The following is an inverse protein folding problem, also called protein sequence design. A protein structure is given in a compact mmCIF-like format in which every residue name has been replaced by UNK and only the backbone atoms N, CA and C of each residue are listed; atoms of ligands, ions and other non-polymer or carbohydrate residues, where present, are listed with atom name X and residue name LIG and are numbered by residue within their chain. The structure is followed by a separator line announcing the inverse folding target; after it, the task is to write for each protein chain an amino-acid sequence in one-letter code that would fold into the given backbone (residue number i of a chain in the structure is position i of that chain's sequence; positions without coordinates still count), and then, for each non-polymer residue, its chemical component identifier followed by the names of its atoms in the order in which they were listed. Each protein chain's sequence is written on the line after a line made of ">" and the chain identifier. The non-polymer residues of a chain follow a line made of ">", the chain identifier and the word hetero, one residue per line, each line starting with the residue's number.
data_IF_711073911849
#
_entry.id   IF_711073911849
#
_cell.length_a   1.000
_cell.length_b   1.000
_cell.length_c   1.000
_cell.angle_alpha   90.00
_cell.angle_beta   90.00
_cell.angle_gamma   90.00
#
_symmetry.space_group_name_H-M   'P 1'
#
loop_
_entity.id
_entity.type
_entity.pdbx_description
1 polymer ?
#
# COMPACT_ATOMS: atom_id res chain seq x y z
N UNK A 1 -9.79 9.66 3.59
CA UNK A 1 -9.42 8.49 4.16
C UNK A 1 -8.78 8.01 5.20
N UNK A 2 -8.90 7.07 5.98
CA UNK A 2 -7.88 6.79 7.43
C UNK A 2 -6.28 7.40 6.71
N UNK A 3 -5.71 6.84 5.61
CA UNK A 3 -4.79 7.13 5.15
C UNK A 3 -3.93 8.84 5.44
N UNK A 4 -4.98 9.49 4.98
CA UNK A 4 -4.88 11.11 5.05
C UNK A 4 -4.98 11.48 6.20
N UNK A 5 -5.70 11.05 7.64
CA UNK A 5 -6.04 11.67 8.40
C UNK A 5 -4.55 11.26 9.56
N UNK A 6 -4.08 10.36 9.03
CA UNK A 6 -2.84 9.72 10.00
C UNK A 6 -1.64 9.59 9.12
N UNK A 7 -1.76 10.58 7.92
CA UNK A 7 -0.56 11.03 7.20
C UNK A 7 0.07 9.68 6.81
N UNK A 8 -0.64 8.42 6.87
CA UNK A 8 0.26 7.20 6.38
C UNK A 8 0.81 7.33 5.12
N UNK A 9 2.31 6.35 5.02
CA UNK A 9 2.24 6.74 3.38
C UNK A 9 2.83 5.54 2.98
N UNK A 10 2.53 4.50 3.73
CA UNK A 10 2.54 3.51 3.05
C UNK A 10 1.29 2.59 3.28
N UNK A 11 0.71 1.42 2.92
CA UNK A 11 -0.42 0.33 3.42
C UNK A 11 0.03 -0.01 4.81
N UNK A 12 1.47 -0.65 4.88
CA UNK A 12 1.90 -1.04 6.93
C UNK A 12 1.62 -0.10 7.64
N UNK A 13 1.62 1.15 7.74
CA UNK A 13 0.78 2.71 8.17
C UNK A 13 -0.18 2.52 8.55
N UNK A 14 -0.86 2.73 7.37
CA UNK A 14 -2.59 2.30 7.26
C UNK A 14 -3.47 1.46 8.28
N UNK A 15 -2.55 0.07 8.06
CA UNK A 15 -3.04 -0.98 8.45
C UNK A 15 -3.15 -1.28 10.01
N UNK A 16 -2.21 -0.15 10.64
CA UNK A 16 -2.24 -0.54 12.21
C UNK A 16 -3.39 -0.09 13.06
N UNK A 17 -4.18 1.08 12.60
CA UNK A 17 -5.27 1.97 12.81
C UNK A 17 -6.72 0.66 12.64
N UNK A 18 -6.03 -0.02 12.27
CA UNK A 18 -7.21 -1.20 11.55
C UNK A 18 -7.64 -2.00 13.09
N UNK A 19 -9.14 -2.04 13.32
CA UNK A 19 -9.47 -2.55 14.56
C UNK A 19 -9.00 -4.63 14.52
N UNK A 20 -8.39 -5.51 14.94
CA UNK A 20 -8.21 -6.36 14.92
C UNK A 20 -7.10 -7.28 13.56
N UNK A 21 -6.42 -5.60 13.33
CA UNK A 21 -5.14 -6.27 12.64
C UNK A 21 -3.93 -5.56 13.27
N UNK A 22 -2.76 -5.89 13.02
CA UNK A 22 -1.36 -6.38 13.86
C UNK A 22 -0.70 -6.26 12.71
N UNK A 23 0.21 -5.18 12.27
CA UNK A 23 1.54 -4.97 11.69
C UNK A 23 2.76 -4.76 12.82
N UNK A 24 3.27 -6.46 12.42
CA UNK A 24 4.48 -6.46 13.52
C UNK A 24 5.58 -6.37 12.84
N UNK A 25 7.00 -5.99 13.13
CA UNK A 25 8.90 -6.35 12.46
C UNK A 25 9.04 -6.97 12.56
N UNK A 26 9.11 -8.36 12.45
CA UNK A 26 9.51 -9.56 12.63
C UNK A 26 11.39 -9.38 12.60
N UNK A 27 11.71 -8.62 11.87
CA UNK A 27 13.31 -8.32 11.64
C UNK A 27 13.30 -7.01 11.88
N UNK A 28 14.24 -6.14 12.90
CA UNK A 28 13.98 -4.61 12.81
C UNK A 28 15.02 -4.53 11.42
N UNK A 29 16.65 -5.07 11.53
CA UNK A 29 17.75 -5.05 10.37
C UNK A 29 17.18 -5.50 8.72
N UNK A 30 16.11 -6.08 8.60
CA UNK A 30 15.69 -6.58 7.65
C UNK A 30 14.31 -5.94 6.92
N UNK A 31 14.05 -5.00 7.56
CA UNK A 31 12.83 -4.41 7.33
C UNK A 31 11.11 -5.19 6.87
N UNK A 32 11.89 -6.39 7.37
CA UNK A 32 10.51 -7.31 7.57
C UNK A 32 9.23 -7.25 8.09
N UNK A 33 8.01 -6.93 7.46
CA UNK A 33 6.66 -6.15 8.23
C UNK A 33 5.71 -7.46 7.56
N UNK A 34 5.04 -8.09 8.58
CA UNK A 34 4.05 -8.62 8.52
C UNK A 34 2.54 -8.53 8.75
N UNK A 35 1.55 -8.80 8.23
CA UNK A 35 -0.05 -8.48 9.20
C UNK A 35 -0.56 -9.62 9.40
N UNK A 36 -0.81 -9.25 11.00
CA UNK A 36 -1.55 -10.84 11.64
C UNK A 36 -3.01 -10.10 11.73
N UNK A 37 -3.54 -11.24 11.35
CA UNK A 37 -5.06 -10.87 11.94
C UNK A 37 -5.69 -11.80 13.01
N UNK A 38 -6.39 -11.47 13.79
CA UNK A 38 -6.74 -12.38 14.85
C UNK A 38 -5.19 -13.32 15.70
N UNK A 39 -4.69 -12.71 15.38
CA UNK A 39 -3.28 -13.54 16.12
C UNK A 39 -2.47 -14.33 15.40
N UNK A 40 -2.61 -14.11 14.59
CA UNK A 40 -2.34 -15.40 13.15
C UNK A 40 -1.63 -15.37 12.57
N UNK A 41 0.00 -15.77 12.24
CA UNK A 41 1.20 -14.68 11.59
C UNK A 41 0.60 -15.04 10.46
N UNK A 42 1.32 -13.70 9.69
CA UNK A 42 1.20 -13.19 8.08
C UNK A 42 1.38 -14.02 6.98
N UNK A 43 1.57 -15.26 6.96
CA UNK A 43 1.36 -16.38 6.08
C UNK A 43 0.10 -17.03 6.04
N UNK A 44 -1.01 -16.29 6.78
CA UNK A 44 -1.93 -17.19 6.87
C UNK A 44 -2.86 -16.08 6.46
N UNK A 45 -2.89 -14.65 5.89
CA UNK A 45 -2.95 -13.56 6.00
C UNK A 45 -3.16 -13.33 4.03
N UNK A 46 -3.91 -13.36 3.37
CA UNK A 46 -3.67 -12.84 2.04
C UNK A 46 -4.16 -11.96 1.43
N UNK A 47 -3.24 -11.07 0.86
CA UNK A 47 -3.23 -9.34 0.45
C UNK A 47 -3.87 -9.73 -1.24
N UNK A 48 -4.47 -9.31 -1.06
CA UNK A 48 -5.39 -8.87 -3.01
C UNK A 48 -5.20 -7.51 -3.46
N UNK A 49 -4.60 -7.09 -4.55
CA UNK A 49 -5.32 -5.48 -5.15
C UNK A 49 -6.50 -6.00 -6.32
N UNK A 50 -7.45 -5.32 -6.09
CA UNK A 50 -8.38 -4.78 -6.58
C UNK A 50 -9.17 -6.63 -7.46
N UNK A 51 -9.28 -7.63 -5.37
CA UNK A 51 -9.56 -8.66 -5.44
C UNK A 51 -8.62 -9.53 -6.19
N UNK A 52 -7.31 -9.48 -6.82
CA UNK A 52 -6.29 -9.78 -7.29
C UNK A 52 -5.34 -10.83 -6.64
N UNK A 53 -4.92 -11.85 -6.21
CA UNK A 53 -3.93 -12.05 -5.25
C UNK A 53 -2.66 -11.49 -5.60
N UNK A 54 -1.83 -11.03 -4.55
CA UNK A 54 -0.19 -10.82 -4.78
C UNK A 54 0.74 -11.88 -5.05
N UNK A 55 0.92 -12.27 -5.94
CA UNK A 55 1.37 -13.79 -6.43
C UNK A 55 2.95 -13.63 -5.83
N UNK A 56 3.49 -13.27 -4.48
CA UNK A 56 4.74 -13.76 -4.48
C UNK A 56 5.26 -13.39 -2.94
N UNK A 57 5.73 -14.84 -2.62
CA UNK A 57 6.06 -14.89 -1.12
C UNK A 57 7.02 -13.47 -0.20
N UNK A 58 7.70 -13.46 -1.45
CA UNK A 58 8.65 -11.74 -1.58
C UNK A 58 7.33 -10.71 -1.71
N UNK A 59 7.33 -10.32 -1.98
CA UNK A 59 5.94 -9.39 -2.11
C UNK A 59 4.99 -9.38 -1.16
N UNK A 60 4.70 -10.41 -0.52
CA UNK A 60 3.61 -10.69 0.96
C UNK A 60 5.00 -10.28 2.37
N UNK A 61 5.68 -10.46 2.17
CA UNK A 61 6.98 -9.91 3.47
C UNK A 61 7.51 -8.76 3.01
N UNK A 62 7.60 -8.51 1.65
CA UNK A 62 8.53 -6.67 1.74
C UNK A 62 7.83 -5.70 1.30
N UNK A 63 6.41 -6.29 0.72
CA UNK A 63 5.28 -5.44 0.08
C UNK A 63 5.11 -4.69 0.50
N UNK A 64 4.24 -4.85 1.69
CA UNK A 64 3.83 -4.05 2.54
C UNK A 64 4.21 -2.47 2.85
N UNK A 65 5.42 -2.59 2.47
CA UNK A 65 6.45 -0.87 3.22
C UNK A 65 6.18 -0.43 1.46
N UNK A 66 6.33 -1.27 0.25
CA UNK A 66 6.20 -0.88 -1.09
C UNK A 66 4.68 -0.44 -1.53
N UNK A 67 3.47 -0.82 -1.17
CA UNK A 67 2.45 -0.15 -1.13
C UNK A 67 2.16 1.10 -0.68
N UNK A 68 2.23 2.21 -1.94
CA UNK A 68 1.98 3.48 -1.61
C UNK A 68 0.63 3.89 -1.20
N UNK A 69 0.54 4.44 -0.06
CA UNK A 69 -0.75 4.69 0.05
C UNK A 69 -1.58 5.78 -0.77
N UNK A 70 -1.29 6.26 -1.52
CA UNK A 70 -1.97 7.24 -2.61
C UNK A 70 -2.29 6.81 -3.61
N UNK A 71 -2.22 5.75 -3.98
CA UNK A 71 -2.61 4.28 -4.83
C UNK A 71 -3.83 4.03 -4.37
N UNK A 72 -4.11 4.05 -2.88
CA UNK A 72 -5.57 3.29 -2.25
C UNK A 72 -6.78 4.24 -2.10
N UNK A 73 -7.88 3.53 -2.54
CA UNK A 73 -8.73 4.31 -2.46
C UNK A 73 -9.50 3.62 -1.16
N UNK A 74 -9.70 2.58 -0.96
CA UNK A 74 -10.15 2.17 0.41
C UNK A 74 -9.52 0.44 0.75
N UNK A 75 -9.48 -0.01 2.15
CA UNK A 75 -8.74 -1.55 2.14
C UNK A 75 -10.02 -1.76 2.88
N UNK A 76 -9.94 -3.37 2.12
CA UNK A 76 -11.38 -3.92 2.92
C UNK A 76 -10.75 -5.55 3.68
N UNK A 77 -10.96 -5.19 4.77
CA UNK A 77 -10.23 -6.51 5.94
C UNK A 77 -11.92 -7.25 5.90
N UNK A 78 -11.39 -9.02 5.78
CA UNK A 78 -12.42 -9.83 5.80
C UNK A 78 -11.91 -11.08 7.13
N UNK A 79 -11.99 -11.09 8.03
CA UNK A 79 -11.70 -11.64 9.41
C UNK A 79 -12.23 -13.36 8.63
N UNK A 80 -11.45 -14.21 9.26
CA UNK A 80 -11.83 -15.57 9.58
C UNK A 80 -11.71 -16.16 8.03
N UNK A 81 -12.25 -17.36 8.03
CA UNK A 81 -11.77 -18.04 6.60
C UNK A 81 -12.37 -17.77 4.85
N UNK A 82 -11.22 -17.28 4.57
CA UNK A 82 -11.16 -16.93 3.21
C UNK A 82 -11.19 -17.74 2.10
N UNK A 83 -10.37 -18.97 2.13
CA UNK A 83 -9.77 -19.88 1.47
C UNK A 83 -10.78 -20.65 0.69
N UNK A 84 -11.71 -21.18 0.74
CA UNK A 84 -12.38 -20.90 -0.19
C UNK A 84 -12.92 -20.28 -1.41
N UNK A 85 -12.47 -18.67 -1.26
CA UNK A 85 -12.77 -18.11 -2.29
C UNK A 85 -11.24 -17.61 -2.97
N UNK A 86 -10.10 -17.29 -2.01
CA UNK A 86 -8.93 -16.43 -1.88
C UNK A 86 -7.80 -18.06 -1.76
N UNK A 87 -7.78 -18.94 -2.04
CA UNK A 87 -7.06 -19.77 -1.71
C UNK A 87 -6.70 -20.24 -0.41
N UNK A 88 -5.62 -21.19 0.16
CA UNK A 88 -4.73 -21.97 1.14
C UNK A 88 -4.48 -20.54 1.69
N UNK A 89 -3.80 -19.75 1.67
CA UNK A 89 -3.23 -18.50 2.82
C UNK A 89 -4.22 -17.75 3.35
N UNK A 90 -5.49 -17.48 3.03
CA UNK A 90 -6.53 -16.92 3.33
C UNK A 90 -7.07 -17.50 4.88
N UNK A 91 -6.65 -18.09 5.58
CA UNK A 91 -7.18 -18.89 6.73
C UNK A 91 -7.30 -18.14 7.89
N UNK A 92 -6.23 -16.92 7.88
CA UNK A 92 -6.70 -15.68 9.28
C UNK A 92 -7.63 -14.96 8.45
N UNK A 93 -7.73 -14.36 7.25
CA UNK A 93 -8.18 -13.46 6.65
C UNK A 93 -7.93 -13.21 5.41
N UNK A 94 -8.18 -12.08 4.47
CA UNK A 94 -8.21 -11.42 3.64
C UNK A 94 -7.97 -9.79 3.48
N UNK A 95 -6.97 -9.15 3.51
CA UNK A 95 -6.86 -7.80 2.85
C UNK A 95 -7.27 -7.66 1.98
N UNK A 96 -8.27 -7.08 0.93
CA UNK A 96 -8.06 -6.35 -0.03
C UNK A 96 -7.81 -4.81 -0.69
N UNK A 97 -7.06 -4.66 -1.45
CA UNK A 97 -6.89 -3.10 -1.41
C UNK A 97 -7.56 -2.60 -2.63
N UNK A 98 -8.30 -1.73 -2.62
CA UNK A 98 -8.80 -1.24 -3.71
C UNK A 98 -8.20 -0.09 -4.16
N UNK A 99 -7.69 0.08 -5.59
CA UNK A 99 -6.80 0.68 -5.92
C UNK A 99 -7.80 2.22 -6.58
N UNK A 100 -7.54 3.47 -6.55
CA UNK A 100 -8.10 4.67 -7.00
C UNK A 100 -8.48 4.91 -8.31
N UNK A 101 -9.69 4.74 -9.03
CA UNK A 101 -10.42 4.89 -10.35
C UNK A 101 -10.14 6.59 -10.74
N UNK A 102 -10.29 6.90 -12.15
CA UNK A 102 -10.47 8.24 -11.81
C UNK A 102 -12.04 8.69 -12.02
N UNK A 103 -12.14 9.33 -11.61
CA UNK A 103 -13.63 9.81 -11.33
C UNK A 103 -13.79 11.16 -12.11
N UNK A 104 -12.72 12.06 -11.97
CA UNK A 104 -13.15 13.13 -12.24
C UNK A 104 -11.65 13.79 -12.58
N UNK A 105 -11.26 14.94 -13.42
CA UNK A 105 -9.80 15.51 -13.73
C UNK A 105 -9.36 15.82 -12.16
N UNK A 106 -8.15 16.17 -12.04
CA UNK A 106 -7.46 16.42 -10.73
C UNK A 106 -6.20 16.19 -10.62
N UNK A 107 -5.17 16.80 -9.92
CA UNK A 107 -3.73 16.31 -10.06
C UNK A 107 -3.82 16.97 -8.08
N UNK A 108 -2.53 16.36 -7.68
CA UNK A 108 -2.18 16.44 -6.09
C UNK A 108 -0.66 16.24 -6.59
N UNK A 109 0.55 16.97 -5.69
CA UNK A 109 1.43 16.85 -5.33
C UNK A 109 1.41 17.01 -3.79
N UNK A 110 2.27 15.71 -3.31
CA UNK A 110 2.46 16.06 -2.05
C UNK A 110 4.22 15.64 -1.86
N UNK A 111 4.79 16.56 -0.57
CA UNK A 111 6.09 15.93 -0.13
C UNK A 111 6.40 15.95 1.35
N UNK A 112 6.40 14.83 1.92
CA UNK A 112 6.39 14.92 3.58
C UNK A 112 8.16 14.78 3.87
N UNK A 113 8.39 15.43 4.59
CA UNK A 113 9.68 14.60 5.49
C UNK A 113 9.64 15.30 6.82
N UNK A 114 10.17 14.11 7.17
CA UNK A 114 9.70 13.61 8.89
C UNK A 114 11.08 13.16 9.72
N UNK A 115 11.44 13.76 10.56
CA UNK A 115 12.38 14.18 11.44
C UNK A 115 12.49 12.67 12.16
N UNK A 116 13.43 11.66 12.24
CA UNK A 116 13.59 10.24 12.99
C UNK A 116 14.02 10.70 14.73
N UNK A 117 13.33 11.09 15.77
CA UNK A 117 13.62 11.59 17.02
C UNK A 117 14.70 12.32 16.90
N UNK A 118 14.77 13.59 16.11
CA UNK A 118 15.78 14.51 16.13
C UNK A 118 17.35 13.96 15.91
N UNK A 119 17.07 13.06 15.48
CA UNK A 119 18.54 12.26 15.13
C UNK A 119 19.14 12.28 14.11
N UNK A 120 18.59 13.45 13.24
CA UNK A 120 19.46 14.04 11.61
C UNK A 120 18.99 12.80 10.58
N UNK A 121 18.18 11.63 11.64
CA UNK A 121 17.93 10.71 10.17
C UNK A 121 16.14 10.98 9.62
N UNK A 122 15.59 11.04 8.35
CA UNK A 122 15.11 11.49 7.75
C UNK A 122 14.24 10.73 6.87
N UNK A 123 13.02 10.57 6.83
CA UNK A 123 12.25 9.80 6.41
C UNK A 123 11.12 10.90 4.84
N UNK A 124 12.16 11.02 3.83
CA UNK A 124 11.04 11.63 2.86
C UNK A 124 10.28 11.05 1.91
N UNK A 125 9.25 10.94 1.87
CA UNK A 125 7.96 10.89 0.76
C UNK A 125 7.67 12.11 -0.01
N UNK A 126 8.13 11.68 -1.56
CA UNK A 126 7.58 12.66 -2.90
C UNK A 126 6.13 12.18 -2.96
N UNK A 127 5.05 12.19 -3.65
CA UNK A 127 3.43 11.72 -4.44
C UNK A 127 3.54 12.56 -4.92
N UNK A 128 3.20 12.08 -6.13
CA UNK A 128 2.49 12.95 -7.26
C UNK A 128 1.12 11.93 -7.95
N UNK A 129 -0.07 12.43 -8.52
CA UNK A 129 -1.36 11.87 -8.35
C UNK A 129 -2.10 12.60 -9.78
N UNK A 130 -2.61 12.03 -10.79
CA UNK A 130 -2.97 12.98 -11.50
C UNK A 130 -4.23 11.77 -12.26
N UNK A 131 -5.13 12.74 -12.00
CA UNK A 131 -6.71 11.77 -12.56
C UNK A 131 -7.54 12.96 -13.53
N UNK A 132 -7.80 11.80 -15.01
CA UNK A 132 -8.09 12.73 -16.22
C UNK A 132 -9.33 11.49 -16.20
N UNK A 133 -10.30 12.62 -17.05
CA UNK A 133 -11.72 11.83 -17.44
C UNK A 133 -12.43 12.50 -18.69
N UNK A 134 -12.45 11.72 -19.49
CA UNK A 134 -13.04 12.26 -20.89
C UNK A 134 -14.65 12.99 -20.27
N UNK A 135 -15.04 14.13 -21.34
CA UNK A 135 -16.76 14.72 -21.04
C UNK A 135 -17.65 14.03 -20.77
N UNK A 136 -17.57 12.81 -21.83
CA UNK A 136 -18.61 11.79 -22.29
C UNK A 136 -18.48 10.59 -21.18
N UNK A 137 -17.57 10.49 -19.97
CA UNK A 137 -17.59 10.00 -18.86
C UNK A 137 -17.01 8.49 -19.90
N UNK A 138 -16.78 8.03 -20.61
CA UNK A 138 -16.16 7.11 -21.67
C UNK A 138 -15.13 6.12 -21.60
N UNK A 139 -13.69 7.01 -20.60
CA UNK A 139 -12.36 6.68 -20.60
C UNK A 139 -12.39 7.85 -19.10
N UNK A 140 -10.91 7.06 -18.83
CA UNK A 140 -9.97 7.59 -17.92
C UNK A 140 -8.86 7.53 -17.56
N UNK A 141 -8.14 7.74 -16.70
CA UNK A 141 -6.87 7.54 -16.59
C UNK A 141 -6.50 8.20 -15.27
N UNK A 142 -6.02 7.05 -14.57
CA UNK A 142 -5.16 7.76 -13.03
C UNK A 142 -4.04 7.19 -13.17
N UNK A 143 -3.28 8.30 -12.92
CA UNK A 143 -1.48 7.87 -12.90
C UNK A 143 -0.80 7.93 -11.23
N UNK A 144 -0.49 7.96 -10.76
CA UNK A 144 0.52 7.99 -9.53
C UNK A 144 1.28 7.58 -9.11
N UNK A 145 2.34 7.99 -8.38
CA UNK A 145 4.00 8.08 -8.14
C UNK A 145 4.50 8.60 -6.91
N UNK A 146 4.76 7.48 -6.64
CA UNK A 146 5.71 8.11 -5.38
C UNK A 146 7.75 7.78 -5.30
N UNK A 147 7.82 9.00 -4.61
CA UNK A 147 9.38 8.31 -4.41
C UNK A 147 10.09 8.55 -3.08
N UNK A 148 10.09 7.54 -2.16
CA UNK A 148 10.60 7.33 -1.16
C UNK A 148 11.80 7.33 -0.33
N UNK A 149 12.11 7.90 0.63
CA UNK A 149 13.67 7.69 1.24
C UNK A 149 13.74 8.01 2.29
N UNK A 150 14.09 7.27 2.91
CA UNK A 150 14.62 6.91 4.69
C UNK A 150 15.84 6.75 5.08
N UNK A 151 16.76 7.94 5.98
CA UNK A 151 17.61 7.17 6.48
C UNK A 151 18.11 5.92 6.92
N UNK A 152 19.25 4.97 7.69
CA UNK A 152 18.71 4.46 8.97
C UNK A 152 18.71 4.73 9.80
N UNK A 153 18.24 4.67 11.14
CA UNK A 153 18.00 5.26 12.59
C UNK A 153 18.22 4.12 13.43
N UNK A 154 18.90 4.70 14.05
CA UNK A 154 20.09 3.81 15.06
C UNK A 154 19.43 4.40 15.98
N UNK A 155 18.73 4.37 17.30
CA UNK A 155 18.15 4.97 18.08
C UNK A 155 19.09 4.93 19.71
N UNK A 156 19.96 3.46 19.71
CA UNK A 156 20.90 3.15 21.44
C UNK A 156 22.20 3.71 20.54
N UNK A 157 22.30 3.66 19.21
CA UNK A 157 24.09 4.09 18.64
C UNK A 157 25.08 2.71 18.97
N UNK A 158 24.05 1.69 19.09
CA UNK A 158 25.00 0.56 19.05
C UNK A 158 25.44 -0.35 17.33
N UNK A 159 25.48 0.66 16.45
CA UNK A 159 26.05 0.45 15.09
C UNK A 159 24.47 -0.31 14.32
N UNK A 160 23.76 -1.14 14.62
CA UNK A 160 22.50 -1.56 14.53
C UNK A 160 21.42 -0.63 14.29
N UNK A 161 20.69 -0.37 13.35
CA UNK A 161 19.49 0.40 13.27
C UNK A 161 18.53 -0.49 13.34
N UNK A 162 17.45 0.38 14.07
CA UNK A 162 15.96 -0.28 14.28
C UNK A 162 14.93 -0.14 13.13
N UNK A 163 14.86 1.38 12.38
CA UNK A 163 14.56 1.20 10.95
C UNK A 163 16.10 1.07 10.35
N UNK A 164 15.75 0.45 9.35
CA UNK A 164 16.68 -0.03 8.21
C UNK A 164 16.80 1.21 7.04
N UNK A 165 17.54 1.30 6.36
CA UNK A 165 17.54 2.12 5.03
C UNK A 165 16.06 1.83 3.75
N UNK A 166 15.90 2.44 3.72
CA UNK A 166 14.59 2.70 2.48
C UNK A 166 14.47 3.01 1.30
N UNK A 167 14.59 2.39 0.16
CA UNK A 167 14.38 3.56 -0.93
C UNK A 167 13.83 2.30 -1.44
N UNK A 168 12.10 3.26 -2.05
CA UNK A 168 11.33 2.93 -2.97
C UNK A 168 10.86 4.03 -3.79
N UNK A 169 10.60 3.30 -5.19
CA UNK A 169 10.17 4.35 -6.57
C UNK A 169 9.34 3.54 -6.69
N UNK A 170 7.89 3.98 -6.81
CA UNK A 170 6.66 3.28 -7.45
C UNK A 170 5.87 4.25 -8.18
N UNK A 171 5.86 3.19 -9.12
CA UNK A 171 4.75 4.18 -10.70
C UNK A 171 3.62 3.00 -11.27
N UNK A 172 2.52 4.18 -11.22
CA UNK A 172 1.63 3.16 -11.25
C UNK A 172 0.44 4.02 -12.08
N UNK A 173 -0.41 2.77 -13.16
CA UNK A 173 -1.23 3.67 -13.66
C UNK A 173 -2.17 2.31 -13.58
N UNK A 174 -3.72 2.84 -13.53
CA UNK A 174 -5.51 2.52 -13.93
C UNK A 174 -6.01 3.75 -14.66
N UNK A 175 -6.44 2.38 -15.87
CA UNK A 175 -7.30 3.18 -16.86
C UNK A 175 -8.43 2.20 -17.11
N UNK A 176 -9.20 3.00 -17.54
CA UNK A 176 -10.96 2.17 -18.13
C UNK A 176 -11.08 3.31 -19.27
N UNK A 177 -11.94 1.78 -19.95
CA UNK A 177 -12.55 1.90 -21.74
C UNK A 177 -13.87 1.69 -21.34
N UNK A 178 -15.10 2.55 -21.86
CA UNK A 178 -16.75 2.05 -21.63
C UNK A 178 -16.95 1.47 -23.13
N UNK A 179 -17.14 0.23 -23.29
CA UNK A 179 -16.93 0.06 -24.89
C UNK A 179 -18.81 -0.04 -25.07
N UNK A 180 -19.68 0.02 -23.93
CA UNK A 180 -21.28 -0.17 -23.98
C UNK A 180 -21.58 0.36 -22.85
N UNK A 181 -22.57 0.56 -22.14
CA UNK A 181 -23.08 0.86 -20.98
C UNK A 181 -22.93 -0.06 -20.14
N UNK A 182 -22.74 -1.39 -20.60
CA UNK A 182 -22.55 -2.77 -19.85
C UNK A 182 -21.49 -3.40 -19.72
N UNK A 183 -20.29 -2.47 -20.55
CA UNK A 183 -19.28 -3.39 -21.07
C UNK A 183 -17.86 -2.47 -20.20
N UNK A 184 -17.29 -2.40 -19.27
CA UNK A 184 -16.17 -1.48 -19.44
C UNK A 184 -14.39 -2.69 -19.43
N UNK A 185 -13.50 -1.80 -19.91
CA UNK A 185 -12.65 -2.33 -19.82
C UNK A 185 -11.35 -1.78 -19.43
N UNK A 186 -10.61 -2.55 -18.49
CA UNK A 186 -10.23 -1.84 -17.27
C UNK A 186 -8.52 -2.63 -17.64
N UNK A 187 -7.49 -1.48 -17.55
CA UNK A 187 -6.25 -1.71 -18.24
C UNK A 187 -5.33 -0.93 -16.89
N UNK A 188 -4.38 -2.02 -16.12
CA UNK A 188 -4.10 -1.35 -14.58
C UNK A 188 -2.27 -1.83 -15.12
N UNK A 189 -1.18 -0.78 -13.99
CA UNK A 189 0.11 -1.14 -14.48
C UNK A 189 0.59 -1.03 -12.94
N UNK A 190 1.56 -1.73 -12.18
CA UNK A 190 1.99 -1.34 -10.87
C UNK A 190 3.51 -1.68 -11.56
N UNK A 191 4.01 -0.66 -10.87
CA UNK A 191 6.16 -1.00 -10.67
C UNK A 191 6.46 -0.42 -9.84
#
# INVERSE_FOLDING_TARGET
>A
TVFEKTNSTTLAQGLVFQPGVRVENDCQNCGYSQVRINGMEGKYTQILIDSRPIFSALAGVYGLEQIPANMIERVEVIRGGGSALFGSSAIAGTINIITKEPIRNSGSFGHTISNLDGSGAYDNNTTLNLSWVSSDNKMGAYIYGQNRYRSAWDSNGDGFSELPKLKNQTIGFNGFYKTSAYSKLNIEYHH
#
